data_IF_254756140303
#
_entry.id   IF_254756140303
#
_cell.length_a   1.000
_cell.length_b   1.000
_cell.length_c   1.000
_cell.angle_alpha   90.00
_cell.angle_beta   90.00
_cell.angle_gamma   90.00
#
_symmetry.space_group_name_H-M   'P 1'
#
loop_
_entity.id
_entity.type
_entity.pdbx_description
1 polymer ?
#
# COMPACT_ATOMS: atom_id res chain seq x y z
N UNK A 1 -39.42 -37.92 27.54
CA UNK A 1 -38.09 -38.68 27.99
C UNK A 1 -36.59 -37.49 27.52
N UNK A 2 -35.74 -36.60 28.44
CA UNK A 2 -36.11 -36.48 29.66
C UNK A 2 -36.35 -34.84 29.54
N UNK A 3 -36.54 -34.43 30.94
CA UNK A 3 -35.91 -33.09 31.40
C UNK A 3 -35.03 -32.81 31.72
N UNK A 4 -34.33 -31.16 31.70
CA UNK A 4 -33.63 -30.67 33.03
C UNK A 4 -33.66 -29.31 33.21
N UNK A 5 -33.99 -28.65 34.14
CA UNK A 5 -34.44 -27.56 34.65
C UNK A 5 -33.41 -26.82 35.53
N UNK A 6 -33.85 -26.00 36.28
CA UNK A 6 -32.83 -24.82 37.32
C UNK A 6 -31.97 -24.08 36.98
N UNK A 7 -31.31 -22.81 37.38
CA UNK A 7 -31.87 -21.86 38.00
C UNK A 7 -31.33 -20.83 38.39
N UNK A 8 -32.23 -20.18 38.49
CA UNK A 8 -31.65 -18.38 39.16
C UNK A 8 -30.52 -18.26 40.18
N UNK A 9 -30.17 -16.79 39.99
CA UNK A 9 -29.74 -16.03 41.14
C UNK A 9 -29.02 -14.36 40.88
N UNK A 10 -29.93 -13.45 41.38
CA UNK A 10 -29.46 -12.12 41.55
C UNK A 10 -28.87 -11.78 42.56
N UNK A 11 -27.69 -10.65 42.52
CA UNK A 11 -27.54 -9.48 42.95
C UNK A 11 -27.27 -8.19 42.35
N UNK A 12 -27.97 -7.42 42.16
CA UNK A 12 -28.10 -6.12 43.26
C UNK A 12 -27.11 -5.36 44.17
N UNK A 13 -26.88 -3.71 43.25
CA UNK A 13 -26.48 -2.27 43.73
C UNK A 13 -25.78 -2.20 44.92
N UNK A 14 -24.58 -0.97 44.75
CA UNK A 14 -24.79 -0.25 45.87
C UNK A 14 -24.01 1.02 45.30
N UNK A 15 -24.46 1.99 46.08
CA UNK A 15 -24.89 3.33 45.10
C UNK A 15 -24.44 4.47 46.50
N UNK A 16 -24.05 5.72 45.54
CA UNK A 16 -24.25 6.69 46.61
C UNK A 16 -22.93 7.11 47.75
N UNK A 17 -22.11 7.97 48.14
CA UNK A 17 -22.48 9.73 48.33
C UNK A 17 -21.02 10.24 47.65
N UNK A 18 -21.31 11.44 47.05
CA UNK A 18 -22.13 12.75 47.15
C UNK A 18 -21.12 13.87 48.77
N UNK A 19 -20.68 15.30 47.83
CA UNK A 19 -20.59 16.70 49.16
C UNK A 19 -19.59 17.17 49.30
N UNK A 20 -19.27 18.44 49.12
CA UNK A 20 -19.78 19.69 48.92
C UNK A 20 -18.63 20.28 49.07
N UNK A 21 -19.04 21.41 47.65
CA UNK A 21 -19.04 23.45 47.67
C UNK A 21 -18.21 23.50 49.11
N UNK A 22 -17.21 24.82 48.35
CA UNK A 22 -17.28 26.29 48.87
C UNK A 22 -17.39 27.44 48.25
N UNK A 23 -18.25 28.29 48.74
CA UNK A 23 -18.29 29.68 47.88
C UNK A 23 -17.48 31.19 47.98
N UNK A 24 -17.00 32.18 46.99
CA UNK A 24 -17.25 33.42 47.85
C UNK A 24 -15.93 33.72 47.52
N UNK A 25 -15.44 35.82 47.11
CA UNK A 25 -16.45 36.65 46.81
C UNK A 25 -15.34 37.47 46.35
N UNK A 26 -16.28 38.94 45.21
CA UNK A 26 -15.62 39.68 45.73
C UNK A 26 -14.22 41.13 45.01
N UNK A 27 -13.62 41.13 44.04
CA UNK A 27 -13.62 42.71 43.88
C UNK A 27 -12.31 43.36 44.84
N UNK A 28 -11.51 43.32 44.37
CA UNK A 28 -10.71 45.12 44.51
C UNK A 28 -9.73 45.63 43.34
N UNK A 29 -10.09 46.48 43.09
CA UNK A 29 -8.96 47.55 41.93
C UNK A 29 -7.91 47.70 42.30
N UNK A 30 -6.65 47.65 42.10
CA UNK A 30 -6.07 48.97 42.02
C UNK A 30 -5.06 48.86 40.91
N UNK A 31 -4.78 49.93 40.17
CA UNK A 31 -3.93 50.84 39.46
C UNK A 31 -2.64 50.66 39.33
N UNK A 32 -1.80 50.37 37.95
CA UNK A 32 -0.13 51.01 37.91
C UNK A 32 0.31 49.79 38.47
N UNK A 33 1.08 48.77 37.23
CA UNK A 33 2.39 48.62 37.16
C UNK A 33 2.53 48.58 35.69
N UNK A 34 3.15 49.65 34.67
CA UNK A 34 3.76 49.45 33.75
C UNK A 34 4.95 48.16 33.86
N UNK A 35 4.65 47.01 33.32
CA UNK A 35 5.90 46.21 33.08
C UNK A 35 5.42 46.20 31.71
N UNK A 36 7.26 46.43 31.27
CA UNK A 36 7.55 46.09 29.53
C UNK A 36 7.58 44.12 29.28
N UNK A 37 6.29 44.60 28.49
CA UNK A 37 6.44 43.33 27.56
C UNK A 37 7.58 43.32 26.49
N UNK A 38 8.73 42.59 27.35
CA UNK A 38 9.88 42.00 26.25
C UNK A 38 9.31 40.63 26.28
N UNK A 39 9.32 41.15 24.66
CA UNK A 39 8.78 39.70 23.62
C UNK A 39 9.59 38.72 23.82
N UNK A 40 9.76 37.53 24.76
CA UNK A 40 10.89 36.58 25.09
C UNK A 40 10.45 36.04 23.64
N UNK A 41 11.59 35.69 22.97
CA UNK A 41 11.65 35.26 21.67
C UNK A 41 11.47 33.60 21.84
N UNK A 42 9.97 33.28 21.36
CA UNK A 42 10.19 31.98 21.28
C UNK A 42 11.01 31.40 21.09
N UNK A 43 11.42 30.61 22.20
CA UNK A 43 12.42 29.71 21.33
C UNK A 43 11.53 28.21 20.14
N UNK A 44 12.07 28.43 19.07
CA UNK A 44 12.05 27.98 17.74
C UNK A 44 11.67 26.37 18.62
N UNK A 45 9.93 25.93 17.93
CA UNK A 45 9.72 24.58 18.22
C UNK A 45 10.79 23.38 18.17
N UNK A 46 11.44 22.20 18.73
CA UNK A 46 12.06 21.35 18.25
C UNK A 46 11.39 21.34 16.75
N UNK A 47 12.41 20.66 16.00
CA UNK A 47 11.99 20.25 14.89
C UNK A 47 11.04 18.93 14.82
N UNK A 48 9.60 19.27 14.06
CA UNK A 48 9.22 17.68 13.71
C UNK A 48 9.80 16.68 12.95
N UNK A 49 10.08 15.58 14.13
CA UNK A 49 10.93 14.46 13.67
C UNK A 49 10.01 13.61 12.96
N UNK A 50 8.18 13.86 12.69
CA UNK A 50 7.41 12.48 12.56
C UNK A 50 7.69 12.62 10.93
N UNK A 51 7.28 10.90 10.28
CA UNK A 51 7.02 11.03 8.68
C UNK A 51 6.00 12.16 8.24
N UNK A 52 6.41 12.69 6.98
CA UNK A 52 5.82 13.24 6.14
C UNK A 52 5.87 14.78 6.97
N UNK A 53 6.50 15.24 8.01
CA UNK A 53 7.30 16.60 8.41
C UNK A 53 7.69 17.69 7.28
N UNK A 54 8.65 16.99 6.90
CA UNK A 54 8.85 17.79 5.50
C UNK A 54 8.72 17.13 3.54
N UNK A 55 7.51 16.96 3.64
CA UNK A 55 6.63 16.42 2.46
C UNK A 55 6.51 17.98 1.97
N UNK A 56 6.21 18.16 0.97
CA UNK A 56 6.45 19.01 0.17
C UNK A 56 4.86 20.18 -0.09
N UNK A 57 4.81 21.40 -0.10
CA UNK A 57 2.94 21.89 -0.57
C UNK A 57 2.55 21.10 -1.77
N UNK A 58 3.34 20.91 -2.62
CA UNK A 58 2.67 20.75 -3.78
C UNK A 58 1.74 18.58 -3.72
N UNK A 59 3.07 18.09 -2.69
CA UNK A 59 2.25 16.46 -2.27
C UNK A 59 1.11 16.96 -1.42
N UNK A 60 1.15 17.35 -0.65
CA UNK A 60 -0.19 17.77 0.43
C UNK A 60 -1.18 18.38 -0.50
N UNK A 61 -0.67 19.28 -1.54
CA UNK A 61 -2.26 19.55 -2.40
C UNK A 61 -2.77 18.89 -2.88
N UNK A 62 -1.93 17.89 -3.68
CA UNK A 62 -2.00 17.12 -4.83
C UNK A 62 -2.97 16.02 -3.74
N UNK A 63 -2.45 15.32 -2.83
CA UNK A 63 -3.10 14.32 -1.97
C UNK A 63 -5.03 14.97 -1.42
N UNK A 64 -4.68 16.22 -1.06
CA UNK A 64 -5.84 16.78 -0.35
C UNK A 64 -6.86 16.85 -1.63
N UNK A 65 -6.64 17.03 -2.79
CA UNK A 65 -7.34 17.16 -4.14
C UNK A 65 -7.57 15.40 -4.61
N UNK A 66 -6.75 14.90 -4.17
CA UNK A 66 -7.37 13.15 -4.46
C UNK A 66 -8.32 12.71 -3.35
N UNK A 67 -8.59 13.24 -2.14
CA UNK A 67 -9.49 13.02 -1.32
C UNK A 67 -10.74 13.83 -1.28
N UNK A 68 -10.33 14.89 -2.13
CA UNK A 68 -11.86 15.20 -2.80
C UNK A 68 -12.68 14.43 -3.73
N UNK A 69 -11.46 13.72 -4.27
CA UNK A 69 -12.20 13.71 -5.74
C UNK A 69 -12.91 12.19 -5.27
N UNK A 70 -12.30 11.40 -3.97
CA UNK A 70 -12.92 10.13 -2.83
C UNK A 70 -14.53 10.29 -2.62
N UNK A 71 -14.52 11.59 -1.94
CA UNK A 71 -15.30 11.98 -1.21
C UNK A 71 -16.27 12.53 -2.04
N UNK A 72 -16.41 12.72 -3.47
CA UNK A 72 -17.27 13.31 -4.59
C UNK A 72 -17.35 11.94 -5.26
N UNK A 73 -16.39 10.87 -5.44
CA UNK A 73 -17.11 9.86 -6.28
C UNK A 73 -18.11 8.88 -5.26
N UNK A 74 -18.05 9.29 -3.74
CA UNK A 74 -19.08 7.93 -2.99
C UNK A 74 -19.99 8.73 -2.47
N UNK A 75 -20.69 10.19 -3.63
CA UNK A 75 -22.14 10.63 -3.67
C UNK A 75 -22.88 9.41 -4.24
N UNK A 76 -23.89 10.05 -3.61
CA UNK A 76 -25.37 9.21 -4.33
C UNK A 76 -26.08 9.62 -5.38
N UNK A 77 -25.78 11.59 -5.22
CA UNK A 77 -26.89 12.58 -6.00
C UNK A 77 -25.77 12.37 -7.22
N UNK A 78 -26.82 13.56 -8.79
CA UNK A 78 -25.94 13.38 -9.56
C UNK A 78 -25.05 14.04 -9.80
N UNK A 79 -23.62 13.30 -10.36
CA UNK A 79 -22.39 14.09 -10.11
C UNK A 79 -22.39 15.21 -11.59
N UNK A 80 -21.91 15.93 -11.40
CA UNK A 80 -21.99 17.29 -12.18
C UNK A 80 -20.41 17.21 -13.01
N UNK A 81 -20.32 17.40 -14.50
CA UNK A 81 -18.76 17.20 -14.62
C UNK A 81 -18.49 18.82 -14.73
N UNK A 82 -18.93 19.45 -14.70
CA UNK A 82 -18.16 20.90 -14.40
C UNK A 82 -17.61 21.30 -12.58
N UNK A 83 -17.77 20.07 -11.91
CA UNK A 83 -17.42 19.84 -10.57
C UNK A 83 -16.14 19.09 -10.25
N UNK A 84 -16.06 18.14 -11.06
CA UNK A 84 -15.11 17.29 -11.36
C UNK A 84 -13.96 17.74 -12.20
N UNK A 85 -13.79 18.90 -13.03
CA UNK A 85 -13.04 20.07 -13.71
C UNK A 85 -12.77 20.64 -12.72
N UNK A 86 -13.94 21.46 -12.25
CA UNK A 86 -13.23 22.29 -10.95
C UNK A 86 -11.96 21.62 -9.82
N UNK A 87 -12.54 20.43 -9.55
CA UNK A 87 -11.43 19.77 -8.33
C UNK A 87 -10.22 19.71 -8.91
N UNK A 88 -9.97 19.17 -10.40
CA UNK A 88 -8.75 18.95 -10.77
C UNK A 88 -7.77 19.90 -11.03
N UNK A 89 -9.04 21.20 -11.42
CA UNK A 89 -8.10 22.17 -12.46
C UNK A 89 -7.62 23.32 -11.42
N UNK A 90 -7.72 23.01 -10.11
CA UNK A 90 -8.33 24.12 -8.76
C UNK A 90 -6.36 24.39 -8.66
N UNK A 91 -5.93 25.60 -8.29
CA UNK A 91 -5.25 25.70 -7.79
C UNK A 91 -4.85 26.27 -6.47
N UNK A 92 -3.94 26.10 -5.45
CA UNK A 92 -3.41 26.92 -4.48
C UNK A 92 -2.17 27.12 -4.46
N UNK A 93 -1.71 28.49 -4.26
CA UNK A 93 -0.75 29.04 -4.21
C UNK A 93 -0.61 28.36 -6.28
N UNK A 94 1.09 28.35 -6.15
CA UNK A 94 1.61 27.61 -7.13
C UNK A 94 1.72 26.01 -7.67
N UNK A 95 0.59 25.65 -6.33
CA UNK A 95 0.11 24.18 -6.32
C UNK A 95 -0.83 23.71 -7.42
N UNK A 96 -0.88 22.57 -7.61
CA UNK A 96 -1.43 22.30 -9.15
C UNK A 96 -1.47 20.48 -9.18
N UNK A 97 -2.35 19.76 -8.85
CA UNK A 97 -2.48 18.06 -9.14
C UNK A 97 -1.92 17.94 -10.38
N UNK A 98 -2.43 19.05 -11.72
CA UNK A 98 -1.87 18.44 -12.88
C UNK A 98 -0.69 18.67 -13.50
N UNK A 99 0.20 19.99 -12.81
CA UNK A 99 1.38 19.85 -12.37
C UNK A 99 2.11 19.33 -11.94
N UNK A 100 1.54 18.23 -10.72
CA UNK A 100 2.43 17.30 -9.56
C UNK A 100 2.03 16.08 -10.89
N UNK A 101 0.91 16.17 -11.63
CA UNK A 101 0.97 14.50 -12.30
C UNK A 101 2.06 14.98 -13.50
N UNK A 102 2.11 16.00 -14.11
CA UNK A 102 3.21 16.24 -15.18
C UNK A 102 4.56 15.95 -14.58
N UNK A 103 4.56 16.27 -13.55
CA UNK A 103 6.39 16.21 -12.52
C UNK A 103 6.87 15.12 -13.02
N UNK A 104 5.66 14.26 -11.95
CA UNK A 104 5.12 12.88 -11.58
C UNK A 104 5.59 11.61 -13.33
N UNK A 105 5.07 12.18 -14.25
CA UNK A 105 5.47 11.72 -15.31
C UNK A 105 6.84 11.63 -16.16
N UNK A 106 6.92 12.93 -15.96
CA UNK A 106 8.53 13.27 -16.30
C UNK A 106 9.42 12.43 -15.21
N UNK A 107 9.27 12.64 -14.18
CA UNK A 107 10.44 11.99 -13.10
C UNK A 107 10.57 10.42 -13.21
N UNK A 108 9.40 9.95 -13.56
CA UNK A 108 8.87 8.44 -13.97
C UNK A 108 9.26 7.89 -15.54
N UNK A 109 9.49 8.77 -16.44
CA UNK A 109 9.92 8.79 -17.75
C UNK A 109 9.00 8.31 -18.32
N UNK A 110 7.43 8.65 -18.09
CA UNK A 110 6.71 8.28 -18.51
C UNK A 110 5.95 9.26 -19.53
N UNK A 111 6.84 9.43 -20.66
CA UNK A 111 6.63 10.62 -21.65
C UNK A 111 6.31 10.18 -22.81
N UNK A 112 5.37 10.41 -23.69
CA UNK A 112 5.12 10.06 -24.72
C UNK A 112 5.28 11.03 -25.79
N UNK A 113 5.94 10.95 -26.87
CA UNK A 113 6.32 11.96 -27.92
C UNK A 113 6.95 13.62 -27.53
N UNK A 114 7.63 13.47 -26.48
CA UNK A 114 7.90 14.59 -25.75
C UNK A 114 6.55 15.09 -24.54
N UNK A 115 5.38 14.53 -24.63
CA UNK A 115 4.31 14.95 -23.43
C UNK A 115 3.74 13.93 -22.37
N UNK A 116 3.89 14.23 -21.02
CA UNK A 116 3.57 13.43 -20.16
C UNK A 116 2.31 12.80 -20.24
N UNK A 117 2.43 11.50 -20.20
CA UNK A 117 1.53 10.35 -20.51
C UNK A 117 0.44 10.02 -20.00
N UNK A 118 -0.04 10.24 -18.49
CA UNK A 118 -0.83 10.23 -17.21
C UNK A 118 -1.62 12.13 -17.63
N UNK A 119 -0.79 12.66 -17.62
CA UNK A 119 -1.34 13.76 -18.08
C UNK A 119 -2.27 14.55 -19.33
N UNK A 120 -1.54 14.06 -19.98
CA UNK A 120 -1.97 13.77 -21.44
C UNK A 120 -3.72 13.27 -21.37
N UNK A 121 -3.89 11.71 -21.17
CA UNK A 121 -4.78 11.38 -20.80
C UNK A 121 -5.64 11.94 -20.01
N UNK A 122 -5.60 12.49 -18.97
CA UNK A 122 -6.28 13.47 -17.65
C UNK A 122 -6.96 14.62 -18.39
N UNK A 123 -6.34 14.82 -19.50
CA UNK A 123 -6.69 16.32 -20.46
C UNK A 123 -7.58 15.93 -21.62
N UNK A 124 -7.37 14.87 -22.01
CA UNK A 124 -8.32 14.10 -23.05
C UNK A 124 -9.97 13.49 -22.33
N UNK A 125 -9.37 13.26 -21.07
CA UNK A 125 -11.33 12.91 -20.36
C UNK A 125 -11.65 13.90 -20.15
N UNK A 126 -10.96 14.76 -19.59
CA UNK A 126 -11.67 16.14 -19.18
C UNK A 126 -11.90 17.06 -20.27
N UNK A 127 -11.87 16.70 -21.47
CA UNK A 127 -12.47 17.68 -22.86
C UNK A 127 -13.64 16.85 -23.09
N UNK A 128 -13.69 15.49 -22.55
CA UNK A 128 -15.17 14.68 -22.94
C UNK A 128 -16.17 14.35 -21.95
N UNK A 129 -15.97 15.32 -20.49
CA UNK A 129 -16.72 15.13 -19.52
C UNK A 129 -18.12 15.96 -19.59
N UNK A 130 -18.14 16.81 -19.67
CA UNK A 130 -19.54 17.68 -20.75
C UNK A 130 -20.68 16.54 -21.35
N UNK A 131 -19.72 15.25 -21.87
CA UNK A 131 -20.77 14.93 -22.94
C UNK A 131 -21.50 13.39 -22.17
N UNK A 132 -20.81 13.27 -21.25
CA UNK A 132 -20.98 11.73 -20.34
C UNK A 132 -22.25 11.48 -20.10
N UNK A 133 -22.64 10.85 -19.91
CA UNK A 133 -23.88 10.37 -18.90
C UNK A 133 -23.82 9.84 -17.57
N UNK A 134 -24.44 9.82 -16.47
CA UNK A 134 -24.15 9.51 -15.02
C UNK A 134 -23.50 8.87 -14.87
N UNK A 135 -23.32 7.28 -15.89
CA UNK A 135 -22.97 5.75 -14.83
C UNK A 135 -21.49 5.68 -15.99
N UNK A 136 -21.55 7.12 -17.11
CA UNK A 136 -20.13 7.33 -17.57
C UNK A 136 -19.07 8.21 -16.66
N UNK A 137 -19.85 9.02 -16.40
CA UNK A 137 -19.68 9.91 -15.35
C UNK A 137 -18.78 8.98 -14.20
N UNK A 138 -19.34 8.40 -13.43
CA UNK A 138 -18.69 7.55 -12.35
C UNK A 138 -18.07 6.41 -12.44
N UNK A 139 -18.04 6.18 -13.99
CA UNK A 139 -16.88 5.05 -14.35
C UNK A 139 -15.49 5.97 -14.70
N UNK A 140 -15.43 7.27 -15.28
CA UNK A 140 -14.48 7.94 -15.32
C UNK A 140 -14.24 8.48 -14.37
N UNK A 141 -14.97 8.89 -13.00
CA UNK A 141 -14.42 9.30 -12.03
C UNK A 141 -13.89 8.39 -11.11
N UNK A 142 -13.93 7.34 -11.57
CA UNK A 142 -13.55 5.80 -10.63
C UNK A 142 -12.33 5.70 -11.21
N UNK A 143 -11.78 5.97 -12.55
CA UNK A 143 -10.75 5.67 -13.38
C UNK A 143 -9.88 6.48 -13.09
N UNK A 144 -10.25 7.83 -12.87
CA UNK A 144 -9.35 9.11 -12.34
C UNK A 144 -8.98 8.74 -11.50
N UNK A 145 -9.60 8.85 -9.94
CA UNK A 145 -9.18 8.17 -8.77
C UNK A 145 -8.20 6.84 -8.26
N UNK A 146 -8.20 6.16 -9.45
CA UNK A 146 -7.56 4.78 -9.37
C UNK A 146 -6.74 5.11 -10.17
N UNK A 147 -6.13 5.69 -11.38
CA UNK A 147 -5.35 6.10 -12.32
C UNK A 147 -4.24 7.00 -11.38
N UNK A 148 -4.57 8.10 -10.70
CA UNK A 148 -3.49 8.85 -9.88
C UNK A 148 -3.29 8.27 -8.77
N UNK A 149 -3.48 7.31 -8.15
CA UNK A 149 -3.37 6.56 -7.21
C UNK A 149 -2.12 5.39 -7.48
N UNK A 150 -2.44 4.86 -8.94
CA UNK A 150 -1.22 4.09 -9.68
C UNK A 150 0.18 5.24 -9.95
N UNK A 151 -0.15 6.47 -10.29
CA UNK A 151 1.11 7.31 -10.36
C UNK A 151 1.51 7.38 -9.07
N UNK A 152 0.85 7.91 -7.88
CA UNK A 152 1.44 7.67 -6.60
C UNK A 152 1.89 6.57 -5.83
N UNK A 153 1.65 5.67 -6.28
CA UNK A 153 2.22 4.34 -6.28
C UNK A 153 3.72 4.38 -6.58
N UNK A 154 3.61 4.42 -8.12
CA UNK A 154 4.98 4.55 -8.76
C UNK A 154 5.84 5.61 -8.37
N UNK A 155 5.43 6.81 -8.33
CA UNK A 155 6.40 7.98 -7.24
C UNK A 155 6.83 7.96 -6.05
N UNK A 156 5.87 7.38 -5.17
CA UNK A 156 6.22 6.46 -4.00
C UNK A 156 7.52 5.94 -4.24
N UNK A 157 7.57 5.12 -4.66
CA UNK A 157 8.33 3.53 -5.11
C UNK A 157 9.57 4.62 -5.95
N UNK A 158 9.57 5.70 -6.73
CA UNK A 158 10.97 5.82 -7.17
C UNK A 158 11.60 6.40 -6.03
N UNK A 159 10.78 7.84 -5.24
CA UNK A 159 11.37 8.39 -3.96
C UNK A 159 12.09 7.53 -3.32
N UNK A 160 11.17 6.50 -2.81
CA UNK A 160 12.17 5.28 -1.86
C UNK A 160 13.04 4.67 -1.99
N UNK A 161 13.12 4.40 -3.25
CA UNK A 161 14.22 4.03 -4.29
C UNK A 161 15.53 4.69 -4.37
N UNK A 162 15.52 6.40 -4.42
CA UNK A 162 16.31 7.46 -4.97
C UNK A 162 17.20 7.00 -3.17
N UNK A 163 16.10 7.08 -1.88
CA UNK A 163 16.85 6.91 -0.62
C UNK A 163 17.40 5.55 -0.17
N UNK A 164 16.66 4.54 -1.03
CA UNK A 164 17.36 3.30 -0.49
C UNK A 164 19.04 2.78 -1.72
N UNK A 165 18.78 3.18 -2.64
CA UNK A 165 19.88 3.45 -3.16
C UNK A 165 20.69 4.19 -3.13
N UNK A 166 20.92 5.21 -1.86
CA UNK A 166 22.11 6.22 -1.66
C UNK A 166 22.19 6.94 -2.75
N UNK A 167 20.78 7.37 -3.99
CA UNK A 167 20.88 8.38 -4.25
C UNK A 167 20.74 9.64 -4.00
N UNK A 168 20.16 9.57 -3.32
CA UNK A 168 19.55 10.50 -2.19
C UNK A 168 19.99 10.66 -0.55
N UNK A 169 20.69 11.45 0.10
CA UNK A 169 21.38 11.79 1.22
C UNK A 169 21.24 12.54 2.24
N UNK A 170 21.47 12.27 3.42
CA UNK A 170 20.99 13.52 4.65
C UNK A 170 19.88 14.06 4.48
N UNK A 171 19.50 15.59 4.58
CA UNK A 171 18.60 16.31 4.39
C UNK A 171 17.42 15.80 3.03
N UNK A 172 18.57 15.86 1.92
CA UNK A 172 17.27 15.38 0.58
C UNK A 172 16.83 13.83 0.70
N UNK A 173 17.80 12.86 1.61
CA UNK A 173 16.86 11.54 1.69
C UNK A 173 15.21 11.52 2.69
N UNK A 174 15.92 12.52 3.56
CA UNK A 174 14.59 12.73 5.04
C UNK A 174 13.12 13.45 4.29
N UNK A 175 13.50 14.48 3.22
CA UNK A 175 12.40 15.02 2.71
C UNK A 175 12.01 13.98 1.69
N UNK A 176 12.69 13.48 0.70
CA UNK A 176 12.24 12.40 -0.11
C UNK A 176 11.61 11.05 0.39
N UNK A 177 11.78 10.59 1.82
CA UNK A 177 11.52 9.63 2.28
C UNK A 177 9.98 10.49 3.11
N UNK A 178 9.92 11.91 3.64
CA UNK A 178 9.01 12.10 3.53
C UNK A 178 7.59 12.63 3.04
N UNK A 179 8.17 13.07 1.82
CA UNK A 179 7.30 12.77 0.15
C UNK A 179 6.89 11.97 0.05
N UNK A 180 7.76 10.49 0.12
CA UNK A 180 6.60 9.00 -0.34
C UNK A 180 5.87 8.74 0.84
N UNK A 181 6.08 9.09 2.34
CA UNK A 181 5.19 9.17 3.18
C UNK A 181 4.09 9.81 2.97
N UNK A 182 3.82 10.97 2.40
CA UNK A 182 2.76 11.79 1.92
C UNK A 182 1.93 11.23 0.93
N UNK A 183 2.56 11.15 0.30
CA UNK A 183 2.18 10.18 -1.22
C UNK A 183 0.79 8.99 -0.41
N UNK A 184 1.62 8.11 0.44
CA UNK A 184 1.10 6.64 0.67
C UNK A 184 0.09 7.18 1.76
N UNK A 185 0.09 8.29 2.72
CA UNK A 185 -0.82 8.41 3.89
C UNK A 185 -2.25 9.40 3.03
N UNK A 186 -1.70 10.38 2.13
CA UNK A 186 -2.85 10.93 1.74
C UNK A 186 -3.52 9.87 0.42
N UNK A 187 -2.59 8.79 -0.56
CA UNK A 187 -3.18 8.93 -1.70
C UNK A 187 -3.51 7.27 -1.50
N UNK A 188 -3.08 6.11 -0.89
CA UNK A 188 -2.84 4.88 -0.66
C UNK A 188 -2.96 4.40 0.55
N UNK A 189 -3.55 4.72 1.37
CA UNK A 189 -3.69 4.63 3.08
C UNK A 189 -4.83 4.33 2.98
N UNK A 190 -5.90 4.81 2.20
CA UNK A 190 -7.19 4.15 1.95
C UNK A 190 -7.60 3.25 1.65
N UNK A 191 -6.61 2.49 0.45
CA UNK A 191 -6.63 1.29 -0.29
C UNK A 191 -6.44 0.04 0.76
N UNK A 192 -5.15 0.35 1.80
CA UNK A 192 -4.81 -0.33 2.62
C UNK A 192 -5.92 -0.80 3.88
N UNK A 193 -6.09 0.30 4.45
CA UNK A 193 -7.38 0.36 4.89
C UNK A 193 -8.49 -0.56 4.46
N UNK A 194 -8.82 -0.57 3.23
CA UNK A 194 -9.81 -0.75 2.69
C UNK A 194 -10.12 -2.89 2.36
N UNK A 195 -8.59 -2.71 1.96
CA UNK A 195 -7.80 -4.03 1.54
C UNK A 195 -8.02 -5.01 3.18
N UNK A 196 -7.44 -4.25 4.14
CA UNK A 196 -7.45 -5.10 5.68
C UNK A 196 -9.33 -5.23 6.18
N UNK A 197 -10.28 -4.75 5.83
CA UNK A 197 -11.77 -4.31 6.02
C UNK A 197 -12.16 -5.58 5.14
N UNK A 198 -11.42 -6.19 4.10
CA UNK A 198 -12.38 -7.17 3.46
C UNK A 198 -12.52 -8.30 4.20
N UNK A 199 -14.18 -8.97 3.92
CA UNK A 199 -14.67 -10.22 4.88
C UNK A 199 -14.01 -11.33 4.51
N UNK A 200 -13.17 -11.74 3.21
CA UNK A 200 -12.62 -13.18 3.30
C UNK A 200 -11.04 -12.86 3.02
N UNK A 201 -10.42 -12.15 2.61
CA UNK A 201 -9.29 -11.71 2.97
C UNK A 201 -8.49 -10.77 3.60
N UNK A 202 -9.13 -9.89 4.36
CA UNK A 202 -8.74 -8.95 4.93
C UNK A 202 -8.32 -9.12 6.82
N UNK A 203 -8.06 -8.41 7.45
CA UNK A 203 -7.15 -8.69 8.50
C UNK A 203 -5.40 -8.75 8.78
N UNK A 204 -5.21 -8.77 7.42
CA UNK A 204 -3.47 -9.02 7.46
C UNK A 204 -2.68 -7.94 7.93
N UNK A 205 -3.48 -6.73 8.03
CA UNK A 205 -3.14 -5.52 8.90
C UNK A 205 -2.03 -5.03 8.02
N UNK A 206 -2.38 -4.82 6.92
CA UNK A 206 -1.61 -4.02 5.68
C UNK A 206 -1.58 -2.37 6.10
N UNK A 207 -1.89 -1.88 6.75
CA UNK A 207 -1.97 -0.63 6.96
C UNK A 207 -1.27 -0.28 7.49
N UNK A 208 -1.38 -1.12 8.93
CA UNK A 208 -0.03 -0.61 9.86
C UNK A 208 0.88 -0.86 9.96
N UNK A 209 1.11 -2.16 9.43
CA UNK A 209 2.53 -2.64 8.79
C UNK A 209 3.21 -1.77 7.79
N UNK A 210 2.48 -1.35 6.67
CA UNK A 210 2.67 -0.87 5.79
C UNK A 210 3.67 0.94 7.07
N UNK A 211 2.47 1.99 7.54
CA UNK A 211 2.64 2.73 8.21
C UNK A 211 4.62 2.49 9.22
N UNK A 212 4.41 1.70 9.77
CA UNK A 212 5.67 1.11 10.89
C UNK A 212 6.58 1.24 9.99
N UNK A 213 6.55 0.12 9.26
CA UNK A 213 7.83 0.64 7.68
C UNK A 213 7.83 1.54 7.42
N UNK A 214 7.40 2.94 7.41
CA UNK A 214 7.57 4.42 7.15
C UNK A 214 8.42 4.80 8.39
N UNK A 215 7.90 4.74 9.55
CA UNK A 215 8.28 5.10 10.99
C UNK A 215 9.68 4.29 10.73
N UNK A 216 10.23 3.24 10.55
CA UNK A 216 11.50 2.22 11.20
C UNK A 216 12.16 2.95 9.89
N UNK A 217 12.03 2.98 8.93
CA UNK A 217 12.71 3.56 7.76
C UNK A 217 13.34 4.97 7.77
N UNK A 218 12.21 6.37 8.69
CA UNK A 218 12.47 7.24 8.47
C UNK A 218 13.35 7.45 10.04
N UNK A 219 13.49 6.55 11.33
CA UNK A 219 14.23 6.57 12.38
C UNK A 219 15.48 6.22 12.03
N UNK A 220 15.48 4.90 10.57
CA UNK A 220 16.48 4.48 10.92
C UNK A 220 17.56 5.51 9.55
N UNK A 221 17.25 6.46 9.09
CA UNK A 221 17.99 7.45 8.24
C UNK A 221 18.34 8.93 9.29
N UNK A 222 18.74 8.85 10.64
CA UNK A 222 19.08 9.57 11.81
C UNK A 222 20.35 8.81 11.81
N UNK A 223 20.34 7.63 11.81
CA UNK A 223 21.42 6.73 12.41
C UNK A 223 22.51 6.15 11.15
N UNK A 224 23.44 6.61 10.92
CA UNK A 224 24.20 6.67 9.87
C UNK A 224 24.47 4.86 9.45
N UNK A 225 24.73 4.23 10.86
CA UNK A 225 25.28 2.88 11.10
C UNK A 225 23.95 1.60 10.94
N UNK A 226 22.76 2.26 10.77
CA UNK A 226 21.99 1.41 10.52
C UNK A 226 21.02 1.66 8.89
N UNK A 227 21.12 3.18 8.68
CA UNK A 227 20.82 3.40 7.69
C UNK A 227 20.18 2.26 6.65
N UNK A 228 21.58 1.82 5.62
CA UNK A 228 21.63 0.91 4.79
C UNK A 228 20.88 -0.16 4.57
N UNK A 229 20.39 -0.88 5.71
CA UNK A 229 19.73 -1.97 5.88
C UNK A 229 18.63 -1.88 6.45
N UNK A 230 18.20 -1.08 7.28
CA UNK A 230 16.65 -0.36 7.69
C UNK A 230 15.72 0.18 7.03
N UNK A 231 16.55 1.11 6.05
CA UNK A 231 15.87 1.63 4.75
C UNK A 231 15.69 1.05 3.54
N UNK A 232 16.55 -0.22 3.37
CA UNK A 232 16.35 -0.84 2.31
C UNK A 232 14.91 -2.10 2.63
N UNK A 233 15.01 -2.66 3.79
CA UNK A 233 14.21 -3.68 4.64
C UNK A 233 12.73 -2.87 4.29
N UNK A 234 12.74 -1.11 5.06
CA UNK A 234 11.38 -0.86 4.99
C UNK A 234 10.84 -0.07 3.66
N UNK A 235 11.61 -0.02 2.78
CA UNK A 235 11.17 0.24 1.41
C UNK A 235 10.76 -0.63 0.63
N UNK A 236 11.19 -2.16 0.99
CA UNK A 236 10.56 -3.73 0.34
C UNK A 236 9.23 -3.54 1.11
N UNK A 237 9.25 -3.58 2.63
CA UNK A 237 8.13 -3.48 3.21
C UNK A 237 6.89 -2.46 2.90
N UNK A 238 6.91 -1.49 2.22
CA UNK A 238 5.98 -0.41 2.11
C UNK A 238 6.10 -0.93 0.41
N UNK A 239 6.84 -1.19 -0.33
CA UNK A 239 6.54 -1.55 -2.08
C UNK A 239 5.69 -2.18 -2.33
N UNK A 240 6.35 -3.62 -1.28
CA UNK A 240 5.64 -5.26 -1.84
C UNK A 240 4.25 -5.38 -0.78
N UNK A 241 3.80 -4.34 0.06
CA UNK A 241 2.82 -4.50 1.20
C UNK A 241 2.05 -3.56 0.31
N UNK A 242 2.21 -2.59 -0.67
CA UNK A 242 1.14 -2.36 -1.73
C UNK A 242 0.81 -3.07 -2.53
N UNK A 243 1.96 -3.80 -3.10
CA UNK A 243 1.11 -4.87 -3.86
C UNK A 243 0.44 -5.85 -3.27
N UNK A 244 0.06 -6.21 -2.12
CA UNK A 244 -0.47 -7.08 -1.55
C UNK A 244 -1.91 -6.66 -1.42
N UNK A 245 -2.02 -5.39 -1.38
CA UNK A 245 -3.28 -4.44 -1.26
C UNK A 245 -3.78 -4.33 -2.39
N UNK A 246 -2.94 -3.83 -3.13
CA UNK A 246 -3.82 -4.22 -4.85
C UNK A 246 -4.05 -5.39 -4.86
N UNK A 247 -3.15 -6.65 -4.91
CA UNK A 247 -3.36 -8.09 -5.31
C UNK A 247 -5.13 -7.74 -4.60
N UNK A 248 -5.43 -7.82 -3.33
CA UNK A 248 -6.34 -8.23 -2.76
C UNK A 248 -7.61 -7.16 -2.59
N UNK A 249 -7.43 -5.78 -3.54
CA UNK A 249 -8.33 -5.23 -4.07
C UNK A 249 -8.97 -5.33 -5.40
N UNK A 250 -8.12 -6.35 -6.41
CA UNK A 250 -8.12 -6.64 -7.80
C UNK A 250 -9.20 -7.91 -7.56
N UNK A 251 -8.90 -8.69 -6.88
CA UNK A 251 -10.28 -9.99 -6.71
C UNK A 251 -11.41 -9.39 -5.97
N UNK A 252 -11.27 -8.57 -5.14
CA UNK A 252 -12.70 -8.39 -4.72
C UNK A 252 -13.64 -7.29 -5.07
N UNK A 253 -12.33 -6.57 -5.90
CA UNK A 253 -13.50 -5.55 -7.40
C UNK A 253 -14.10 -6.59 -8.56
N UNK A 254 -12.70 -7.89 -8.74
CA UNK A 254 -13.65 -8.48 -10.22
C UNK A 254 -14.80 -9.70 -9.38
N UNK A 255 -14.58 -10.09 -8.01
CA UNK A 255 -15.67 -10.53 -7.54
C UNK A 255 -17.00 -9.73 -7.52
N UNK A 256 -16.90 -8.30 -7.53
CA UNK A 256 -18.15 -8.11 -7.51
C UNK A 256 -19.27 -8.07 -8.20
N UNK A 257 -18.83 -8.03 -9.62
CA UNK A 257 -18.73 -8.57 -11.27
C UNK A 257 -20.11 -7.37 -11.42
N UNK A 258 -19.35 -5.71 -11.37
CA UNK A 258 -19.50 -4.67 -11.71
C UNK A 258 -19.09 -4.23 -12.57
N UNK A 259 -19.48 -3.56 -13.74
CA UNK A 259 -18.54 -2.39 -14.38
C UNK A 259 -17.45 -1.46 -13.93
N UNK A 260 -17.70 -0.75 -12.72
CA UNK A 260 -17.18 -0.16 -12.00
C UNK A 260 -16.01 -1.10 -10.97
N UNK A 261 -16.58 -2.15 -10.39
CA UNK A 261 -15.53 -2.97 -10.23
C UNK A 261 -14.19 -3.33 -11.13
N UNK A 262 -15.00 -3.81 -12.16
CA UNK A 262 -13.77 -3.91 -13.69
C UNK A 262 -12.99 -2.84 -14.08
N UNK A 263 -13.82 -1.97 -13.95
CA UNK A 263 -12.71 -0.41 -14.41
C UNK A 263 -11.38 -0.58 -12.97
N UNK A 264 -12.54 -0.56 -11.75
CA UNK A 264 -11.27 -0.20 -10.87
C UNK A 264 -9.82 -1.35 -10.60
N UNK A 265 -10.23 -2.60 -10.98
CA UNK A 265 -9.40 -3.35 -10.87
C UNK A 265 -8.75 -3.34 -11.80
N UNK A 266 -9.11 -2.68 -13.26
CA UNK A 266 -8.10 -2.68 -14.18
C UNK A 266 -6.88 -1.43 -14.17
N UNK A 267 -7.30 -0.67 -13.65
CA UNK A 267 -6.32 0.62 -13.53
C UNK A 267 -5.24 0.12 -12.02
N UNK A 268 -5.74 -0.91 -11.51
CA UNK A 268 -5.01 -1.55 -10.44
C UNK A 268 -3.80 -2.99 -10.79
N UNK A 269 -4.46 -3.36 -11.70
CA UNK A 269 -3.50 -4.28 -12.98
C UNK A 269 -2.71 -3.30 -13.74
N UNK A 270 -3.05 -2.42 -13.99
CA UNK A 270 -1.89 -1.75 -14.39
C UNK A 270 -0.83 -0.59 -13.51
N UNK A 271 -1.35 -0.80 -12.42
CA UNK A 271 -0.29 -0.41 -11.36
C UNK A 271 0.33 -1.70 -11.13
N UNK A 272 0.54 -2.62 -11.51
CA UNK A 272 1.20 -3.83 -11.67
C UNK A 272 1.95 -4.71 -12.50
N UNK A 273 1.86 -4.15 -13.34
CA UNK A 273 2.25 -4.01 -14.56
C UNK A 273 3.34 -5.11 -15.07
N UNK A 274 4.36 -4.03 -14.28
CA UNK A 274 5.95 -4.25 -14.28
C UNK A 274 6.33 -5.94 -13.25
N UNK A 275 4.96 -5.81 -12.66
CA UNK A 275 5.74 -6.96 -11.69
C UNK A 275 5.09 -8.10 -12.33
N UNK A 276 3.91 -8.04 -13.51
CA UNK A 276 2.97 -9.21 -13.70
C UNK A 276 4.03 -9.50 -15.19
N UNK A 277 4.12 -8.60 -16.27
CA UNK A 277 4.76 -8.81 -17.48
C UNK A 277 5.82 -9.63 -17.50
N UNK A 278 6.59 -9.72 -16.77
CA UNK A 278 8.17 -10.54 -16.90
C UNK A 278 8.12 -11.61 -15.92
N UNK A 279 6.99 -11.90 -15.60
CA UNK A 279 6.56 -13.52 -14.47
C UNK A 279 5.58 -13.95 -15.38
N UNK A 280 4.58 -13.70 -15.89
CA UNK A 280 3.48 -14.02 -16.49
C UNK A 280 2.26 -13.37 -17.22
N UNK A 281 3.53 -12.66 -18.45
CA UNK A 281 2.66 -11.92 -19.62
C UNK A 281 1.83 -12.55 -20.22
N UNK A 282 1.70 -13.92 -20.83
CA UNK A 282 0.67 -13.85 -21.12
C UNK A 282 -0.97 -13.61 -20.30
N UNK A 283 -0.48 -14.16 -19.21
CA UNK A 283 -1.47 -13.91 -17.85
C UNK A 283 -1.98 -12.98 -17.35
N UNK A 284 -1.28 -11.52 -17.80
CA UNK A 284 -1.36 -10.39 -17.59
C UNK A 284 -2.24 -10.29 -18.72
N UNK A 285 -2.28 -10.48 -20.57
CA UNK A 285 -3.00 -10.26 -20.89
C UNK A 285 -4.62 -11.08 -20.82
N UNK A 286 -4.52 -12.19 -20.39
CA UNK A 286 -5.62 -13.03 -20.24
C UNK A 286 -6.87 -11.99 -19.00
N UNK A 287 -5.76 -11.67 -18.03
CA UNK A 287 -6.52 -10.94 -16.76
C UNK A 287 -7.37 -9.77 -17.13
N UNK A 288 -6.64 -8.82 -18.28
CA UNK A 288 -7.15 -7.37 -19.05
C UNK A 288 -8.36 -8.05 -20.12
N UNK A 289 -8.07 -9.23 -20.61
CA UNK A 289 -9.06 -9.78 -21.56
C UNK A 289 -10.17 -10.02 -20.11
N UNK A 290 -10.32 -10.94 -19.78
CA UNK A 290 -11.20 -10.39 -18.34
C UNK A 290 -11.87 -9.83 -17.83
N UNK A 291 -11.33 -8.51 -17.75
CA UNK A 291 -11.74 -7.10 -17.19
C UNK A 291 -12.30 -6.74 -18.09
N UNK A 292 -12.34 -6.88 -19.64
CA UNK A 292 -12.94 -6.34 -20.49
C UNK A 292 -14.02 -6.90 -21.05
N UNK A 293 -13.97 -8.15 -20.61
CA UNK A 293 -15.68 -9.01 -20.63
C UNK A 293 -16.88 -8.12 -20.07
N UNK A 294 -18.07 -8.53 -20.24
CA UNK A 294 -19.32 -8.34 -19.94
C UNK A 294 -19.25 -8.66 -17.91
N UNK A 295 -19.80 -7.99 -17.22
CA UNK A 295 -19.43 -8.00 -15.82
C UNK A 295 -19.70 -9.51 -15.23
N UNK A 296 -21.07 -9.65 -15.81
CA UNK A 296 -21.46 -11.23 -15.40
C UNK A 296 -20.29 -12.38 -16.13
N UNK A 297 -19.62 -12.08 -17.11
CA UNK A 297 -18.82 -13.42 -17.38
C UNK A 297 -17.26 -13.24 -16.82
N UNK A 298 -16.85 -12.56 -15.76
CA UNK A 298 -16.02 -11.87 -15.16
C UNK A 298 -15.22 -13.63 -13.96
N UNK A 299 -14.41 -13.97 -14.36
CA UNK A 299 -14.27 -15.58 -13.12
C UNK A 299 -12.67 -14.42 -12.24
N UNK A 300 -13.38 -14.15 -11.52
CA UNK A 300 -12.11 -13.69 -10.31
C UNK A 300 -11.21 -14.75 -10.03
N UNK A 301 -11.72 -16.27 -9.66
CA UNK A 301 -11.05 -17.09 -9.59
C UNK A 301 -9.55 -17.08 -10.11
N UNK A 302 -10.25 -17.23 -12.06
CA UNK A 302 -9.36 -17.03 -12.95
C UNK A 302 -8.32 -15.92 -12.55
N UNK A 303 -8.86 -14.88 -12.86
CA UNK A 303 -8.05 -13.79 -12.37
C UNK A 303 -6.75 -13.62 -11.13
N UNK A 304 -7.30 -14.71 -10.18
CA UNK A 304 -6.43 -15.12 -8.80
C UNK A 304 -5.53 -16.04 -9.42
N UNK A 305 -5.90 -16.79 -9.93
CA UNK A 305 -4.90 -17.73 -10.28
C UNK A 305 -3.84 -17.24 -10.93
N UNK A 306 -3.88 -16.29 -12.13
CA UNK A 306 -3.15 -15.62 -12.97
C UNK A 306 -2.24 -14.72 -11.63
N UNK A 307 -2.85 -13.86 -10.98
CA UNK A 307 -1.80 -13.04 -10.30
C UNK A 307 -1.02 -14.18 -9.57
N UNK A 308 -1.74 -15.14 -8.58
CA UNK A 308 -0.78 -16.37 -7.82
C UNK A 308 0.56 -17.10 -8.66
N UNK A 309 0.34 -17.11 -10.20
CA UNK A 309 1.28 -17.78 -10.93
C UNK A 309 2.97 -16.24 -10.73
N UNK A 310 2.61 -14.95 -11.17
CA UNK A 310 3.33 -14.14 -11.01
C UNK A 310 4.11 -14.07 -9.62
N UNK A 311 3.25 -13.81 -8.65
CA UNK A 311 3.33 -13.75 -6.97
C UNK A 311 4.66 -14.75 -6.65
N UNK A 312 4.08 -16.05 -7.07
CA UNK A 312 4.51 -17.42 -6.37
C UNK A 312 5.95 -17.94 -6.98
N UNK A 313 5.80 -17.22 -8.47
CA UNK A 313 7.52 -17.28 -9.24
C UNK A 313 8.63 -16.46 -8.38
N UNK A 314 8.23 -14.93 -8.03
CA UNK A 314 8.60 -13.87 -7.29
C UNK A 314 9.09 -14.43 -5.45
N UNK A 315 8.24 -15.49 -4.90
CA UNK A 315 8.25 -15.70 -3.63
C UNK A 315 9.46 -16.61 -3.74
N UNK A 316 9.38 -17.93 -5.03
CA UNK A 316 10.40 -18.59 -5.30
C UNK A 316 11.90 -18.11 -5.39
N UNK A 317 11.75 -17.17 -6.30
CA UNK A 317 13.22 -15.98 -6.36
C UNK A 317 13.84 -15.89 -5.01
N UNK A 318 13.16 -15.48 -4.40
CA UNK A 318 13.62 -15.18 -2.73
C UNK A 318 13.66 -16.33 -1.82
N UNK A 319 12.99 -17.02 -1.66
CA UNK A 319 13.47 -19.01 -1.41
C UNK A 319 14.96 -19.08 -0.79
N UNK A 320 15.52 -19.04 -1.83
CA UNK A 320 17.21 -19.59 -1.94
C UNK A 320 18.12 -18.11 -2.35
N UNK A 321 17.28 -16.78 -2.77
CA UNK A 321 18.49 -15.70 -3.25
C UNK A 321 19.91 -15.67 -2.52
N UNK A 322 19.59 -15.08 -1.19
CA UNK A 322 20.51 -14.48 -0.63
C UNK A 322 21.73 -16.08 -0.13
N UNK A 323 21.02 -17.50 0.13
CA UNK A 323 22.08 -18.46 -0.01
C UNK A 323 22.71 -18.94 -1.15
N UNK A 324 22.19 -18.94 -2.10
CA UNK A 324 22.53 -19.14 -3.42
C UNK A 324 23.59 -18.04 -4.16
N UNK A 325 23.52 -17.34 -3.80
CA UNK A 325 24.08 -15.47 -3.72
C UNK A 325 25.56 -15.35 -3.25
N UNK A 326 25.71 -16.27 -1.90
CA UNK A 326 26.84 -16.26 -0.68
C UNK A 326 26.60 -14.67 0.37
N UNK A 327 25.38 -13.96 0.03
CA UNK A 327 25.29 -12.21 0.41
C UNK A 327 24.57 -12.26 1.82
N UNK A 328 24.88 -13.54 2.80
CA UNK A 328 24.18 -13.08 4.01
C UNK A 328 24.74 -12.12 5.12
N UNK A 329 23.35 -11.24 5.75
CA UNK A 329 24.28 -10.59 6.50
C UNK A 329 24.15 -8.96 6.30
N UNK A 330 23.88 -9.10 4.86
CA UNK A 330 24.28 -7.59 3.44
C UNK A 330 22.54 -7.25 3.86
N UNK A 331 22.78 -5.60 3.72
CA UNK A 331 21.56 -5.01 3.36
C UNK A 331 20.87 -5.49 2.24
N UNK A 332 21.53 -5.76 1.02
CA UNK A 332 20.40 -6.51 0.05
C UNK A 332 19.75 -7.43 0.33
N UNK A 333 20.42 -8.94 0.62
CA UNK A 333 19.97 -9.81 1.22
C UNK A 333 18.90 -9.96 2.03
N UNK A 334 18.55 -9.02 3.03
CA UNK A 334 18.19 -8.86 4.08
C UNK A 334 16.32 -7.89 3.89
N UNK A 335 17.11 -7.12 2.73
CA UNK A 335 15.90 -6.36 2.20
C UNK A 335 15.02 -7.52 1.19
N UNK A 336 15.72 -8.17 0.54
CA UNK A 336 15.17 -9.12 -0.90
C UNK A 336 14.62 -10.15 -0.25
N UNK A 337 14.97 -11.06 1.38
CA UNK A 337 14.28 -11.46 1.98
C UNK A 337 13.07 -11.18 2.84
N UNK A 338 12.61 -9.85 2.80
CA UNK A 338 11.68 -9.21 3.16
C UNK A 338 10.89 -9.14 1.80
N UNK A 339 11.25 -8.60 0.68
CA UNK A 339 10.53 -8.90 -0.40
C UNK A 339 10.06 -10.59 -0.45
N UNK A 340 10.91 -11.70 -0.27
CA UNK A 340 10.27 -13.00 -0.33
C UNK A 340 8.32 -13.28 0.64
N UNK A 341 8.75 -12.72 2.52
CA UNK A 341 8.19 -12.99 3.06
C UNK A 341 6.94 -12.20 2.71
N UNK A 342 7.01 -11.16 2.33
CA UNK A 342 5.56 -10.42 1.55
C UNK A 342 4.76 -11.10 0.38
N UNK A 343 5.58 -11.30 -0.37
CA UNK A 343 5.15 -12.00 -1.72
C UNK A 343 4.38 -13.27 -1.22
N UNK A 344 5.04 -14.09 0.12
CA UNK A 344 4.60 -15.07 0.23
C UNK A 344 3.10 -15.19 1.34
N UNK A 345 3.15 -13.66 1.89
CA UNK A 345 1.86 -13.12 2.62
C UNK A 345 0.95 -13.36 1.87
N UNK A 346 0.85 -12.51 0.21
CA UNK A 346 0.23 -12.68 -0.49
C UNK A 346 -0.73 -13.32 -1.18
N UNK A 347 0.31 -14.85 -1.35
CA UNK A 347 -0.06 -16.25 -1.68
C UNK A 347 -0.62 -17.05 -1.02
N UNK A 348 -0.51 -16.58 0.49
CA UNK A 348 -1.24 -18.16 1.69
C UNK A 348 -2.03 -18.58 1.51
N UNK A 349 -2.91 -17.71 1.34
CA UNK A 349 -4.69 -18.16 1.21
C UNK A 349 -4.84 -19.05 0.38
N UNK A 350 -4.30 -19.11 -1.20
CA UNK A 350 -4.67 -19.44 -1.76
C UNK A 350 -3.75 -20.58 -1.96
N UNK A 351 -2.23 -20.88 -1.51
CA UNK A 351 -1.25 -21.87 -0.88
C UNK A 351 -2.24 -22.69 -0.06
N UNK A 352 -2.96 -21.99 0.91
CA UNK A 352 -3.60 -23.08 2.00
C UNK A 352 -3.95 -23.94 1.43
N UNK A 353 -5.28 -22.86 0.45
CA UNK A 353 -6.55 -23.81 -0.03
C UNK A 353 -6.01 -24.98 -1.18
N UNK A 354 -5.12 -24.40 -1.56
CA UNK A 354 -4.48 -25.93 -2.62
C UNK A 354 -3.77 -26.89 -1.99
N UNK A 355 -2.73 -26.76 -1.37
CA UNK A 355 -2.14 -27.87 -0.58
C UNK A 355 -2.48 -28.59 0.82
N UNK A 356 -3.44 -28.08 1.34
CA UNK A 356 -4.14 -29.17 2.58
C UNK A 356 -4.66 -30.01 2.40
N UNK A 357 -4.86 -30.75 1.24
CA UNK A 357 -4.96 -32.11 1.07
C UNK A 357 -3.36 -32.73 1.38
N UNK A 358 -2.36 -32.01 1.05
CA UNK A 358 -1.01 -32.45 1.09
C UNK A 358 0.12 -32.15 2.25
N UNK A 359 -0.99 -31.63 3.18
CA UNK A 359 -0.62 -31.56 4.85
C UNK A 359 -0.04 -30.16 4.95
N UNK A 360 -0.04 -29.18 3.57
CA UNK A 360 0.82 -27.99 4.04
C UNK A 360 0.17 -27.24 5.04
N UNK A 361 1.06 -26.79 6.15
CA UNK A 361 1.32 -25.72 6.94
C UNK A 361 1.11 -24.65 7.43
N UNK A 362 0.32 -23.79 6.67
CA UNK A 362 0.70 -22.49 6.59
C UNK A 362 0.92 -21.38 7.55
N UNK A 363 0.26 -21.86 8.70
CA UNK A 363 1.74 -21.31 10.15
C UNK A 363 2.95 -21.78 10.21
N UNK A 364 3.45 -22.70 9.98
CA UNK A 364 4.74 -23.43 9.93
C UNK A 364 5.22 -22.97 8.52
N UNK A 365 5.20 -22.87 7.53
CA UNK A 365 5.13 -22.11 6.44
C UNK A 365 5.79 -20.53 6.70
N UNK A 366 4.89 -19.65 7.57
CA UNK A 366 5.33 -18.35 8.06
C UNK A 366 6.50 -18.19 8.70
N UNK A 367 6.58 -19.11 9.26
CA UNK A 367 7.72 -19.40 10.61
C UNK A 367 8.67 -19.85 10.14
N UNK A 368 8.45 -20.62 9.42
CA UNK A 368 9.86 -20.61 8.14
C UNK A 368 10.24 -19.30 7.77
N UNK A 369 9.61 -18.53 7.03
CA UNK A 369 9.86 -17.54 6.49
C UNK A 369 10.33 -16.23 7.69
N UNK A 370 9.96 -16.24 8.77
CA UNK A 370 10.56 -15.30 9.46
C UNK A 370 12.29 -16.21 10.22
N UNK A 371 11.94 -17.62 10.09
CA UNK A 371 13.41 -17.84 10.86
C UNK A 371 14.28 -17.38 9.53
N UNK A 372 14.15 -17.99 8.52
CA UNK A 372 14.63 -17.37 7.46
C UNK A 372 15.23 -16.18 7.55
N UNK A 373 14.94 -15.11 7.71
CA UNK A 373 15.10 -13.48 7.55
C UNK A 373 16.29 -13.33 8.85
N UNK A 374 15.44 -14.04 9.99
CA UNK A 374 16.53 -14.13 11.00
C UNK A 374 17.81 -14.51 10.65
N UNK A 375 17.74 -15.68 10.02
CA UNK A 375 19.09 -16.57 9.75
C UNK A 375 19.68 -15.57 8.76
N UNK A 376 19.33 -15.08 7.78
CA UNK A 376 20.14 -14.15 6.54
C UNK A 376 20.66 -13.16 7.60
N UNK A 377 19.69 -12.14 8.53
CA UNK A 377 20.53 -11.29 9.29
C UNK A 377 21.51 -11.16 9.96
N UNK A 378 21.45 -12.63 10.75
CA UNK A 378 22.33 -12.78 11.82
C UNK A 378 24.10 -13.60 10.89
N UNK A 379 23.84 -13.96 9.47
CA UNK A 379 24.98 -14.23 8.40
C UNK A 379 24.71 -15.69 8.82
N UNK A 380 24.12 -16.90 9.83
CA UNK A 380 23.84 -17.78 9.56
C UNK A 380 23.67 -18.82 8.37
N UNK A 381 24.53 -19.37 7.52
CA UNK A 381 24.39 -19.93 6.54
C UNK A 381 23.94 -21.24 6.71
N UNK A 382 24.25 -21.88 7.58
CA UNK A 382 23.56 -23.34 7.28
C UNK A 382 22.21 -23.19 7.97
N UNK A 383 21.52 -22.59 8.99
CA UNK A 383 20.18 -22.58 9.23
C UNK A 383 19.45 -21.82 7.94
N UNK A 384 20.04 -20.94 7.42
CA UNK A 384 19.49 -20.04 6.35
C UNK A 384 19.10 -21.17 5.11
N UNK A 385 20.12 -22.35 4.48
CA UNK A 385 20.29 -23.34 3.39
C UNK A 385 18.75 -24.12 4.33
N UNK A 386 19.20 -25.03 5.54
CA UNK A 386 18.00 -25.79 5.92
C UNK A 386 16.21 -25.11 5.84
N UNK A 387 16.24 -23.98 5.80
CA UNK A 387 14.83 -23.41 6.04
C UNK A 387 14.90 -22.88 4.52
N UNK A 388 15.85 -22.52 3.78
CA UNK A 388 15.29 -22.38 2.53
C UNK A 388 14.87 -23.30 1.49
N UNK A 389 15.66 -24.65 1.92
CA UNK A 389 15.20 -25.70 1.57
C UNK A 389 13.60 -26.30 1.60
N UNK A 390 13.05 -26.29 2.58
CA UNK A 390 11.52 -26.03 2.90
C UNK A 390 10.72 -24.80 2.51
N UNK A 391 11.56 -23.93 2.01
CA UNK A 391 10.45 -22.66 1.61
C UNK A 391 10.50 -22.97 0.16
N UNK A 392 11.33 -23.62 -0.45
CA UNK A 392 11.40 -24.46 -2.08
C UNK A 392 10.47 -25.16 -1.89
N UNK A 393 10.68 -26.29 -1.46
CA UNK A 393 9.73 -27.62 -1.38
C UNK A 393 8.22 -27.28 -1.65
N UNK A 394 7.63 -26.31 -0.36
CA UNK A 394 6.03 -25.90 -0.71
C UNK A 394 5.66 -24.76 -1.26
N UNK A 395 6.76 -23.98 -1.90
CA UNK A 395 6.41 -22.80 -3.10
C UNK A 395 6.82 -23.86 -4.37
N UNK A 396 7.76 -24.74 -4.51
CA UNK A 396 7.42 -25.83 -5.97
C UNK A 396 6.09 -26.24 -6.12
N UNK A 397 6.09 -27.24 -4.83
CA UNK A 397 4.74 -27.53 -4.89
C UNK A 397 3.30 -26.85 -5.07
N UNK A 398 3.05 -25.98 -4.33
CA UNK A 398 2.21 -24.71 -4.93
C UNK A 398 2.07 -24.26 -6.32
N UNK A 399 3.47 -23.95 -7.41
CA UNK A 399 3.47 -23.75 -8.27
C UNK A 399 3.17 -25.01 -9.20
N UNK A 400 3.12 -26.30 -9.21
CA UNK A 400 2.85 -27.59 -9.68
C UNK A 400 1.38 -27.62 -9.47
N UNK A 401 0.59 -27.37 -8.35
CA UNK A 401 -0.78 -27.00 -8.42
C UNK A 401 -1.69 -25.95 -9.03
N UNK A 402 -0.46 -24.77 -9.11
CA UNK A 402 -1.27 -23.88 -10.18
C UNK A 402 -0.79 -24.17 -11.99
N UNK A 403 -0.34 -24.98 -12.20
CA UNK A 403 0.01 -26.37 -13.28
C UNK A 403 1.26 -25.56 -13.86
N UNK A 404 2.13 -25.28 -13.49
CA UNK A 404 3.38 -24.61 -13.93
C UNK A 404 4.14 -26.17 -14.21
N UNK A 405 4.96 -25.85 -15.62
CA UNK A 405 5.40 -27.00 -15.86
C UNK A 405 6.32 -27.21 -15.70
N UNK A 406 7.10 -26.22 -14.80
CA UNK A 406 8.59 -26.41 -13.53
C UNK A 406 8.44 -25.36 -12.81
N UNK A 407 8.73 -25.71 -11.89
CA UNK A 407 9.31 -25.01 -10.66
C UNK A 407 10.32 -23.84 -10.97
N UNK A 408 9.90 -22.05 -11.16
CA UNK A 408 10.67 -21.28 -11.88
C UNK A 408 10.46 -20.41 -10.80
N UNK A 409 11.43 -19.13 -11.13
CA UNK A 409 11.50 -18.05 -10.41
C UNK A 409 11.47 -17.12 -11.73
N UNK A 410 11.75 -17.19 -13.09
CA UNK A 410 11.86 -16.58 -13.94
C UNK A 410 11.47 -16.93 -15.15
N UNK A 411 11.02 -18.21 -15.68
CA UNK A 411 10.36 -18.42 -16.73
C UNK A 411 9.29 -17.58 -17.15
N UNK A 412 8.92 -17.15 -18.29
CA UNK A 412 7.41 -16.71 -18.52
C UNK A 412 6.77 -18.30 -18.90
N UNK A 413 5.53 -18.31 -18.61
CA UNK A 413 4.53 -18.93 -19.05
C UNK A 413 4.60 -19.18 -20.71
N UNK A 414 4.05 -20.12 -21.45
CA UNK A 414 4.27 -20.13 -22.95
C UNK A 414 2.43 -20.96 -23.25
N UNK A 415 2.14 -19.75 -24.40
CA UNK A 415 0.57 -20.21 -24.61
C UNK A 415 0.29 -21.79 -25.45
#
# INVERSE_FOLDING_TARGET
MRALTVGLSRVLAGAVACVTLVTGCKSHRSEDQQATTGQRAREPAPPDDSPGALASESCTYAMAVLDRLDVYRGVEWPLEPSKIREILTRTKGEANLLDWLADSDRALGRVSEGEPTDLMWANELLAHLAERDQASLRADLTRIVTRLRAVTLLEMRRLLAEVADERATGPEALARWDEAHCLWSGGLRKLATRADALPARGGEGWEASIAEAFANGRAALDDPAKASAEVKAAKQQIEKGMYAVFYRLILAEAESRTALGAAEARELVDALEDRLADRNGPGLARIRAQLDAAPADIDATQIERELAVAFTKRARKYCDKAVSSAELATPDAIAETWEGVIYTQVILPSMREALSPEGFDADAYSADWQGYLEAVTAGDAQTAAEISARLIEWNCAYQDRLGLSECSSSTNEIE
#
